data_IF_914256183483
#
_entry.id   IF_914256183483
#
_cell.length_a   1.000
_cell.length_b   1.000
_cell.length_c   1.000
_cell.angle_alpha   90.00
_cell.angle_beta   90.00
_cell.angle_gamma   90.00
#
_symmetry.space_group_name_H-M   'P 1'
#
loop_
_entity.id
_entity.type
_entity.pdbx_description
1 polymer ?
#
# COMPACT_ATOMS: atom_id res chain seq x y z
N UNK A 1 -7.35 49.69 7.71
CA UNK A 1 -8.61 48.65 7.22
C UNK A 1 -6.70 47.87 5.94
N UNK A 2 -6.26 47.05 6.86
CA UNK A 2 -5.68 46.28 5.86
C UNK A 2 -5.97 44.84 5.45
N UNK A 3 -5.82 45.01 4.29
CA UNK A 3 -6.65 43.84 3.26
C UNK A 3 -5.49 42.60 2.83
N UNK A 4 -5.80 41.28 3.81
CA UNK A 4 -5.44 40.34 3.67
C UNK A 4 -5.57 39.48 2.03
N UNK A 5 -4.13 40.13 1.50
CA UNK A 5 -4.81 38.91 -0.15
C UNK A 5 -4.14 37.49 0.30
N UNK A 6 -5.28 36.80 -0.14
CA UNK A 6 -5.30 35.55 -0.32
C UNK A 6 -3.96 34.85 -1.48
N UNK A 7 -3.16 33.94 -0.92
CA UNK A 7 -2.38 33.59 -1.69
C UNK A 7 -3.20 32.82 -2.89
N UNK A 8 -3.42 32.87 -4.22
CA UNK A 8 -3.91 32.36 -5.25
C UNK A 8 -2.91 30.99 -5.48
N UNK A 9 -3.75 29.58 -5.20
CA UNK A 9 -3.03 28.57 -5.84
C UNK A 9 -2.53 28.72 -6.97
N UNK A 10 -1.38 28.87 -7.16
CA UNK A 10 -0.61 28.31 -8.46
C UNK A 10 -0.58 27.12 -9.07
N UNK A 11 -1.56 26.96 -10.15
CA UNK A 11 -2.10 25.88 -10.92
C UNK A 11 -0.66 25.91 -11.31
N UNK A 12 -0.33 24.08 -11.10
CA UNK A 12 0.93 23.69 -11.87
C UNK A 12 0.06 23.31 -12.88
N UNK A 13 0.78 24.38 -13.99
CA UNK A 13 0.39 23.82 -15.70
C UNK A 13 1.88 22.86 -15.79
N UNK A 14 1.72 21.72 -15.62
CA UNK A 14 2.59 20.76 -16.37
C UNK A 14 2.34 20.04 -17.54
N UNK A 15 3.45 20.65 -18.90
CA UNK A 15 3.30 20.02 -20.00
C UNK A 15 3.76 18.91 -19.84
N UNK A 16 3.24 18.38 -21.13
CA UNK A 16 3.47 16.57 -21.07
C UNK A 16 4.93 16.35 -21.30
N UNK A 17 5.77 17.75 -21.70
CA UNK A 17 7.19 17.43 -22.20
C UNK A 17 8.05 17.71 -20.77
N UNK A 18 7.76 18.37 -19.43
CA UNK A 18 7.72 18.28 -18.14
C UNK A 18 7.78 17.26 -17.42
N UNK A 19 6.68 16.62 -17.52
CA UNK A 19 6.26 15.12 -16.83
C UNK A 19 7.41 13.87 -17.37
N UNK A 20 7.42 13.79 -19.11
CA UNK A 20 8.54 12.93 -19.46
C UNK A 20 10.02 13.12 -19.11
N UNK A 21 10.13 14.65 -18.91
CA UNK A 21 11.85 14.83 -18.40
C UNK A 21 12.10 14.76 -16.74
N UNK A 22 11.02 14.88 -16.09
CA UNK A 22 11.15 14.31 -14.54
C UNK A 22 10.55 13.30 -14.35
N UNK A 23 10.24 12.04 -15.59
CA UNK A 23 9.93 10.58 -15.56
C UNK A 23 11.56 9.77 -15.92
N UNK A 24 11.52 10.70 -17.28
CA UNK A 24 13.00 10.27 -17.67
C UNK A 24 14.09 11.20 -17.67
N UNK A 25 15.04 11.76 -16.73
CA UNK A 25 16.09 12.30 -16.76
C UNK A 25 17.55 11.93 -17.83
N UNK A 26 17.84 12.50 -18.52
CA UNK A 26 18.83 12.35 -19.69
C UNK A 26 20.30 11.74 -18.46
N UNK A 27 20.65 10.35 -19.30
CA UNK A 27 21.78 10.39 -18.52
C UNK A 27 22.93 11.22 -18.63
N UNK A 28 23.47 11.85 -17.69
CA UNK A 28 24.44 12.55 -17.46
C UNK A 28 25.66 11.67 -17.06
N UNK A 29 27.07 11.91 -18.11
CA UNK A 29 27.85 11.05 -17.88
C UNK A 29 28.59 11.59 -16.33
N UNK A 30 28.61 10.52 -15.25
CA UNK A 30 29.32 10.65 -14.16
C UNK A 30 30.42 11.43 -13.76
N UNK A 31 30.78 12.79 -13.40
CA UNK A 31 31.88 12.77 -12.93
C UNK A 31 32.43 11.93 -12.30
N UNK A 32 33.56 11.81 -11.93
CA UNK A 32 34.52 10.64 -10.96
C UNK A 32 34.03 11.22 -9.90
N UNK A 33 33.26 11.92 -9.13
CA UNK A 33 33.50 12.77 -8.12
C UNK A 33 31.91 12.86 -7.40
N UNK A 34 31.05 12.34 -8.22
CA UNK A 34 29.55 11.98 -7.74
C UNK A 34 29.28 10.51 -6.78
N UNK A 35 28.77 11.18 -5.81
CA UNK A 35 28.35 10.34 -4.90
C UNK A 35 27.20 9.26 -5.42
N UNK A 36 27.32 7.64 -5.75
CA UNK A 36 26.24 7.18 -6.18
C UNK A 36 25.37 6.97 -4.82
N UNK A 37 24.32 7.63 -4.76
CA UNK A 37 23.02 7.15 -3.82
C UNK A 37 22.29 5.88 -4.49
N UNK A 38 22.24 4.91 -3.52
CA UNK A 38 21.60 3.52 -3.65
C UNK A 38 19.82 3.57 -2.57
N UNK A 39 18.90 3.28 -3.26
CA UNK A 39 17.84 3.48 -2.57
C UNK A 39 17.23 2.03 -2.97
N UNK A 40 17.10 1.48 -1.58
CA UNK A 40 16.66 -0.21 -1.36
C UNK A 40 14.82 0.33 -0.98
N UNK A 41 14.01 0.28 -3.08
CA UNK A 41 13.02 0.44 -2.71
C UNK A 41 12.17 -0.32 -1.93
N UNK A 42 12.57 -1.94 -1.75
CA UNK A 42 11.72 -2.84 -0.92
C UNK A 42 11.83 -2.20 0.68
N UNK A 43 12.52 -1.64 0.94
CA UNK A 43 12.81 -1.27 2.13
C UNK A 43 12.03 0.19 2.54
N UNK A 44 12.59 0.69 1.75
CA UNK A 44 11.75 2.13 1.97
C UNK A 44 9.89 2.11 1.95
N UNK A 45 9.44 0.89 1.66
CA UNK A 45 8.33 0.75 1.43
C UNK A 45 7.99 0.34 2.53
N UNK A 46 8.72 -0.63 3.22
CA UNK A 46 8.44 -1.23 4.35
C UNK A 46 8.55 -1.07 5.59
N UNK A 47 9.68 0.30 5.56
CA UNK A 47 9.34 1.75 6.61
C UNK A 47 8.29 2.66 6.33
N UNK A 48 7.47 2.32 5.41
CA UNK A 48 6.53 3.31 5.26
C UNK A 48 5.39 2.15 5.63
N UNK A 49 5.26 1.66 5.32
CA UNK A 49 4.04 0.66 6.21
C UNK A 49 4.27 0.84 7.55
N UNK A 50 5.18 0.61 7.94
CA UNK A 50 5.61 0.60 10.27
C UNK A 50 5.17 1.79 9.96
N UNK A 51 5.67 2.81 9.71
CA UNK A 51 5.63 4.52 9.90
C UNK A 51 4.29 4.24 10.15
N UNK A 52 3.10 3.74 9.10
CA UNK A 52 1.56 4.48 9.12
C UNK A 52 0.92 3.71 9.92
N UNK A 53 1.67 2.12 10.02
CA UNK A 53 1.25 1.63 10.88
C UNK A 53 1.24 1.60 12.48
N UNK A 54 2.42 2.62 12.92
CA UNK A 54 2.14 3.24 14.12
C UNK A 54 1.26 4.30 14.37
N UNK A 55 0.92 5.32 12.81
CA UNK A 55 0.54 6.56 12.98
C UNK A 55 -1.07 5.84 13.20
N UNK A 56 -1.43 4.82 12.56
CA UNK A 56 -2.77 4.10 12.76
C UNK A 56 -3.03 3.48 14.12
N UNK A 57 -2.51 3.12 15.04
CA UNK A 57 -2.46 2.80 16.30
C UNK A 57 -2.67 4.13 17.11
N UNK A 58 -1.97 5.14 16.63
CA UNK A 58 -2.46 6.39 17.62
C UNK A 58 -3.78 7.03 16.89
N UNK A 59 -4.04 7.36 15.85
CA UNK A 59 -5.04 7.37 15.41
C UNK A 59 -6.49 6.35 16.14
N UNK A 60 -6.70 5.30 16.00
CA UNK A 60 -7.61 4.11 16.80
C UNK A 60 -7.36 4.58 18.38
N UNK A 61 -6.66 5.00 18.89
CA UNK A 61 -6.73 5.35 20.65
C UNK A 61 -7.45 6.75 20.34
N UNK A 62 -7.30 7.74 19.39
CA UNK A 62 -7.95 8.87 19.63
C UNK A 62 -9.47 8.88 19.01
N UNK A 63 -9.45 7.61 17.66
CA UNK A 63 -11.24 7.47 17.97
C UNK A 63 -11.57 6.76 19.09
N UNK A 64 -10.99 5.95 19.55
CA UNK A 64 -11.82 5.41 21.05
C UNK A 64 -12.14 6.50 22.17
N UNK A 65 -11.20 7.62 22.57
CA UNK A 65 -11.47 8.55 22.99
C UNK A 65 -12.92 9.45 22.65
N UNK A 66 -12.42 9.83 21.12
CA UNK A 66 -13.18 10.47 20.72
C UNK A 66 -14.91 10.03 20.94
N UNK A 67 -14.52 8.62 20.64
CA UNK A 67 -16.45 7.82 20.52
C UNK A 67 -16.61 8.19 21.73
N UNK A 68 -16.25 8.12 22.73
CA UNK A 68 -16.92 7.84 24.63
C UNK A 68 -17.11 9.04 25.09
N UNK A 69 -16.25 10.45 24.34
CA UNK A 69 -16.19 11.57 24.70
C UNK A 69 -16.70 12.97 23.71
N UNK A 70 -16.33 12.63 22.55
CA UNK A 70 -16.60 13.86 22.00
C UNK A 70 -17.74 13.68 21.19
N UNK A 71 -18.33 14.98 20.38
CA UNK A 71 -19.00 15.28 19.73
C UNK A 71 -18.77 14.81 18.10
N UNK A 72 -20.03 14.58 17.26
CA UNK A 72 -20.06 14.06 16.47
C UNK A 72 -19.35 14.02 15.34
N UNK A 73 -18.61 15.41 14.81
CA UNK A 73 -17.83 16.00 13.69
C UNK A 73 -16.31 15.41 14.71
N UNK A 74 -15.94 15.02 15.59
CA UNK A 74 -14.70 15.18 16.26
C UNK A 74 -14.90 13.44 16.32
N UNK A 75 -16.32 12.49 16.53
CA UNK A 75 -16.10 11.13 16.05
C UNK A 75 -16.01 11.25 14.75
N UNK A 76 -16.38 11.49 13.58
CA UNK A 76 -15.86 11.57 12.35
C UNK A 76 -14.52 11.81 11.74
N UNK A 77 -14.07 13.14 12.52
CA UNK A 77 -12.38 13.19 12.41
C UNK A 77 -11.41 12.08 12.50
N UNK A 78 -11.41 11.30 13.88
CA UNK A 78 -11.02 10.81 14.47
C UNK A 78 -11.11 8.94 13.42
N UNK A 79 -11.93 8.51 13.05
CA UNK A 79 -12.67 7.86 12.25
C UNK A 79 -12.05 7.65 10.99
N UNK A 80 -11.81 8.92 10.57
CA UNK A 80 -11.17 9.36 9.29
C UNK A 80 -9.47 9.29 9.17
N UNK A 81 -8.91 9.48 10.30
CA UNK A 81 -7.96 9.48 10.58
C UNK A 81 -7.27 8.12 10.58
N UNK A 82 -8.11 7.26 11.62
CA UNK A 82 -7.79 6.00 11.73
C UNK A 82 -7.35 5.40 9.92
N UNK A 83 -8.34 5.80 9.43
CA UNK A 83 -8.33 4.94 8.37
C UNK A 83 -7.79 5.63 7.02
N UNK A 84 -7.31 6.81 7.10
CA UNK A 84 -6.25 7.19 6.35
C UNK A 84 -4.89 6.34 6.49
N UNK A 85 -4.41 6.48 7.40
CA UNK A 85 -3.50 5.99 7.88
C UNK A 85 -3.23 4.05 7.84
N UNK A 86 -4.17 3.82 8.12
CA UNK A 86 -4.42 2.42 8.06
C UNK A 86 -4.02 1.91 6.53
N UNK A 87 -5.05 2.50 6.25
CA UNK A 87 -5.38 2.56 4.15
C UNK A 87 -3.40 2.42 3.51
N UNK A 88 -2.71 3.38 4.23
CA UNK A 88 -1.32 3.64 3.17
C UNK A 88 -0.22 2.74 3.97
N UNK A 89 -0.90 1.96 5.32
CA UNK A 89 -0.18 0.91 5.89
C UNK A 89 -0.53 -0.14 5.08
N UNK A 90 -1.29 -0.65 4.50
CA UNK A 90 -2.06 -1.86 3.82
C UNK A 90 -0.82 -1.62 2.29
N UNK A 91 -1.26 -0.33 1.48
CA UNK A 91 -0.92 -0.49 0.15
C UNK A 91 0.25 -0.15 0.16
N UNK A 92 0.85 0.32 1.27
CA UNK A 92 2.84 -0.42 1.41
C UNK A 92 3.30 -0.91 1.62
N UNK A 93 2.22 -2.02 2.38
CA UNK A 93 2.77 -3.59 2.20
C UNK A 93 2.80 -4.24 1.32
N UNK A 94 1.74 -3.77 0.60
CA UNK A 94 0.98 -4.71 -0.74
C UNK A 94 2.39 -4.09 -1.54
N UNK A 95 3.32 -2.91 -1.98
CA UNK A 95 4.10 -2.46 -2.91
C UNK A 95 5.31 -2.84 -2.44
N UNK A 96 5.63 -3.40 -0.47
CA UNK A 96 6.65 -4.11 -0.68
C UNK A 96 7.50 -5.30 -0.92
N UNK A 97 5.98 -5.91 -0.80
CA UNK A 97 6.02 -6.97 -1.41
C UNK A 97 6.32 -7.13 -2.62
N UNK A 98 5.87 -6.32 -3.68
CA UNK A 98 5.89 -6.44 -5.29
C UNK A 98 7.66 -6.16 -5.36
N UNK A 99 8.26 -5.26 -4.44
CA UNK A 99 9.49 -4.47 -4.73
C UNK A 99 10.51 -5.80 -4.45
N UNK A 100 9.94 -6.47 -3.17
CA UNK A 100 10.96 -7.41 -2.90
C UNK A 100 10.92 -9.15 -3.69
N UNK A 101 9.91 -9.17 -4.45
CA UNK A 101 9.59 -9.94 -5.63
C UNK A 101 10.51 -9.55 -6.85
N UNK A 102 10.38 -8.63 -6.76
CA UNK A 102 11.25 -8.05 -8.12
C UNK A 102 12.72 -8.22 -7.93
N UNK A 103 13.44 -8.27 -6.99
CA UNK A 103 14.56 -8.04 -6.42
C UNK A 103 14.95 -9.29 -6.39
N UNK A 104 14.07 -10.29 -5.75
CA UNK A 104 14.15 -11.69 -6.12
C UNK A 104 13.96 -12.34 -7.10
N UNK A 105 13.19 -12.04 -8.16
CA UNK A 105 12.95 -12.43 -9.59
C UNK A 105 14.32 -12.51 -10.49
N UNK A 106 15.06 -11.52 -9.98
CA UNK A 106 16.44 -11.43 -10.23
C UNK A 106 17.38 -12.36 -10.38
N UNK A 107 17.04 -13.10 -9.26
CA UNK A 107 18.06 -14.38 -9.00
C UNK A 107 17.23 -15.69 -9.17
N UNK A 108 16.14 -15.86 -9.84
CA UNK A 108 15.60 -16.96 -10.30
C UNK A 108 15.39 -16.61 -11.80
N UNK A 109 15.91 -18.15 -12.39
CA UNK A 109 15.92 -18.03 -13.77
C UNK A 109 14.26 -18.75 -14.21
N UNK A 110 13.18 -18.06 -14.25
CA UNK A 110 11.80 -18.25 -14.67
C UNK A 110 11.87 -18.43 -16.12
N UNK A 111 11.03 -19.78 -16.64
CA UNK A 111 11.71 -20.74 -17.89
C UNK A 111 10.08 -19.52 -18.73
N UNK A 112 10.60 -19.21 -19.67
CA UNK A 112 9.37 -18.11 -20.68
C UNK A 112 8.65 -18.78 -20.89
N UNK A 113 8.20 -20.09 -21.37
CA UNK A 113 6.87 -20.48 -21.10
C UNK A 113 5.90 -20.15 -20.42
N UNK A 114 6.15 -20.02 -19.02
CA UNK A 114 5.61 -20.18 -17.32
C UNK A 114 5.06 -18.16 -17.48
N UNK A 115 6.50 -17.34 -17.95
CA UNK A 115 5.58 -16.27 -17.98
C UNK A 115 5.00 -15.90 -19.33
N UNK A 116 5.12 -16.10 -20.27
CA UNK A 116 3.72 -16.19 -21.56
C UNK A 116 2.62 -17.23 -20.88
N UNK A 117 2.15 -18.31 -20.13
CA UNK A 117 0.93 -18.79 -19.36
C UNK A 117 0.67 -17.88 -18.55
N UNK A 118 1.34 -17.03 -17.90
CA UNK A 118 0.62 -16.42 -16.54
C UNK A 118 -0.04 -14.69 -17.22
N UNK A 119 1.08 -14.65 -18.85
CA UNK A 119 -0.22 -13.47 -19.33
C UNK A 119 -1.12 -13.97 -20.19
N UNK A 120 -1.25 -14.58 -20.74
CA UNK A 120 -2.13 -15.87 -21.80
C UNK A 120 -3.35 -16.40 -20.57
N UNK A 121 -3.32 -16.37 -19.46
CA UNK A 121 -4.41 -16.73 -18.46
C UNK A 121 -4.62 -15.82 -17.28
N UNK A 122 -4.16 -14.43 -17.35
CA UNK A 122 -4.35 -13.19 -16.71
C UNK A 122 -3.87 -13.98 -15.26
N UNK A 123 -3.01 -14.59 -14.89
CA UNK A 123 -2.37 -15.38 -13.69
C UNK A 123 -2.61 -14.19 -12.73
N UNK A 124 -3.08 -14.26 -11.43
CA UNK A 124 -3.25 -13.41 -10.69
C UNK A 124 -1.80 -13.40 -9.82
N UNK A 125 -1.28 -11.99 -9.56
CA UNK A 125 -0.10 -11.12 -8.92
C UNK A 125 0.11 -12.33 -7.80
N UNK A 126 -0.69 -12.05 -6.72
CA UNK A 126 -0.30 -13.48 -5.55
C UNK A 126 0.50 -14.68 -6.25
N UNK A 127 -0.03 -15.68 -7.11
CA UNK A 127 -0.16 -16.67 -7.41
C UNK A 127 1.34 -16.95 -7.99
N UNK A 128 1.45 -15.49 -9.10
CA UNK A 128 3.05 -15.38 -9.63
C UNK A 128 4.39 -14.88 -8.69
N UNK A 129 3.69 -14.00 -7.31
CA UNK A 129 4.63 -13.88 -6.48
C UNK A 129 5.08 -14.93 -5.69
N UNK A 130 4.38 -15.58 -5.30
CA UNK A 130 4.05 -17.38 -4.93
C UNK A 130 4.91 -18.04 -5.53
N UNK A 131 5.10 -18.42 -6.29
CA UNK A 131 5.82 -19.18 -7.43
C UNK A 131 7.51 -18.45 -7.85
N UNK A 132 7.47 -17.12 -7.33
CA UNK A 132 9.15 -16.99 -7.93
C UNK A 132 9.31 -17.29 -6.08
N UNK A 133 8.90 -16.89 -5.34
CA UNK A 133 9.04 -17.29 -4.00
C UNK A 133 9.81 -18.37 -3.54
N UNK A 134 8.78 -19.43 -3.74
CA UNK A 134 9.16 -20.95 -4.27
C UNK A 134 10.13 -21.45 -4.47
N UNK A 135 10.80 -20.97 -6.04
CA UNK A 135 11.63 -20.91 -6.79
C UNK A 135 12.68 -20.71 -6.04
N UNK A 136 12.85 -19.49 -5.49
CA UNK A 136 13.92 -18.31 -4.81
C UNK A 136 14.53 -19.41 -4.20
N UNK A 137 13.59 -19.63 -2.86
CA UNK A 137 13.73 -20.26 -1.35
C UNK A 137 13.25 -21.75 -1.34
N UNK A 138 13.71 -22.56 -2.27
CA UNK A 138 13.33 -23.97 -2.73
C UNK A 138 12.12 -24.43 -1.81
N UNK A 139 10.84 -23.50 -1.64
CA UNK A 139 9.83 -23.81 -0.54
C UNK A 139 9.11 -24.92 -0.77
N UNK A 140 8.82 -26.64 0.12
CA UNK A 140 7.79 -27.26 0.13
C UNK A 140 6.48 -27.24 0.03
N UNK A 141 5.89 -27.89 -0.96
CA UNK A 141 4.21 -27.32 -1.27
C UNK A 141 3.63 -26.96 0.17
N UNK A 142 3.32 -27.93 1.51
CA UNK A 142 3.10 -27.63 2.29
C UNK A 142 3.21 -25.87 2.84
N UNK A 143 4.13 -25.35 2.59
CA UNK A 143 4.59 -24.17 2.90
C UNK A 143 3.88 -22.97 1.92
N UNK A 144 4.23 -23.62 0.33
CA UNK A 144 3.48 -22.61 -0.75
C UNK A 144 2.01 -22.36 -0.52
N UNK A 145 1.44 -23.56 -0.02
CA UNK A 145 -0.10 -23.20 0.07
C UNK A 145 -0.42 -22.00 1.23
N UNK A 146 0.11 -21.87 2.43
CA UNK A 146 -0.05 -20.70 3.38
C UNK A 146 0.71 -19.23 3.01
N UNK A 147 1.67 -19.41 2.33
CA UNK A 147 2.02 -18.54 1.17
C UNK A 147 1.31 -17.37 0.79
N UNK A 148 0.81 -18.45 0.11
CA UNK A 148 0.30 -18.05 -1.59
C UNK A 148 -1.48 -17.60 -0.88
N UNK A 149 -1.77 -18.14 0.54
CA UNK A 149 -3.02 -17.60 0.92
C UNK A 149 -2.67 -16.34 1.77
N UNK A 150 -1.50 -16.39 2.62
CA UNK A 150 -1.41 -14.86 2.66
C UNK A 150 -1.01 -13.45 1.86
N UNK A 151 -0.44 -14.32 0.82
CA UNK A 151 -0.42 -13.66 -0.23
C UNK A 151 -1.60 -12.42 -0.79
N UNK A 152 -2.65 -13.96 -0.82
CA UNK A 152 -3.78 -13.46 -1.89
C UNK A 152 -4.84 -12.04 -0.72
N UNK A 153 -4.10 -12.46 0.53
CA UNK A 153 -5.50 -11.13 1.57
C UNK A 153 -4.57 -9.96 1.18
N UNK A 154 -2.97 -10.20 1.05
CA UNK A 154 -2.13 -8.48 1.21
C UNK A 154 -2.64 -8.14 -0.12
N UNK A 155 -2.61 -8.87 -1.48
CA UNK A 155 -2.83 -8.16 -2.25
C UNK A 155 -4.41 -7.95 -2.65
N UNK A 156 -5.19 -8.57 -2.20
CA UNK A 156 -6.99 -8.49 -2.01
C UNK A 156 -7.26 -6.86 -1.26
N UNK A 157 -6.41 -6.89 -0.19
CA UNK A 157 -6.58 -5.61 0.38
C UNK A 157 -5.31 -4.36 -0.24
N UNK A 158 -4.97 -4.57 -0.66
CA UNK A 158 -4.07 -3.83 -1.61
C UNK A 158 -5.15 -3.62 -2.82
N UNK A 159 -5.50 -3.99 -3.55
CA UNK A 159 -6.38 -3.68 -4.62
C UNK A 159 -7.77 -3.04 -4.19
N UNK A 160 -8.40 -3.60 -3.27
CA UNK A 160 -9.20 -2.55 -2.67
C UNK A 160 -9.05 -1.50 -2.20
N UNK A 161 -7.86 -0.89 -1.92
CA UNK A 161 -7.90 0.22 -1.64
C UNK A 161 -7.79 1.60 -2.48
N UNK A 162 -6.89 0.83 -3.73
CA UNK A 162 -6.74 1.49 -4.94
C UNK A 162 -7.95 1.34 -6.23
N UNK A 163 -8.88 0.38 -6.03
CA UNK A 163 -10.41 0.72 -7.17
C UNK A 163 -11.37 0.88 -6.76
N UNK A 164 -11.58 2.05 -7.20
CA UNK A 164 -12.83 3.00 -6.89
C UNK A 164 -13.85 2.35 -7.68
N UNK A 165 -14.06 1.18 -8.34
CA UNK A 165 -15.03 0.34 -8.91
C UNK A 165 -15.65 -0.39 -7.56
N UNK A 166 -15.10 -0.81 -6.69
CA UNK A 166 -15.20 -1.85 -5.23
C UNK A 166 -16.67 -1.45 -4.66
N UNK A 167 -17.72 -1.33 -5.48
CA UNK A 167 -19.24 -1.27 -5.51
C UNK A 167 -19.83 -2.15 -4.10
N UNK A 168 -19.64 -1.20 -3.04
CA UNK A 168 -20.56 -1.77 -2.08
C UNK A 168 -20.99 -0.34 -1.12
N UNK A 169 -22.33 0.17 -2.30
CA UNK A 169 -23.14 1.02 -1.48
C UNK A 169 -23.51 0.48 0.02
N UNK A 170 -23.76 -0.70 0.23
CA UNK A 170 -24.25 -1.34 1.75
C UNK A 170 -23.36 -0.27 3.19
N UNK A 171 -24.28 0.05 3.77
CA UNK A 171 -23.69 0.11 5.26
C UNK A 171 -23.49 -1.01 5.72
N UNK A 172 -21.80 -1.31 6.41
CA UNK A 172 -21.99 -2.15 7.66
C UNK A 172 -21.50 -1.77 8.71
N UNK A 173 -21.63 -2.82 9.38
CA UNK A 173 -21.63 -2.56 11.07
C UNK A 173 -20.05 -2.57 11.20
N UNK A 174 -19.36 -1.25 11.57
CA UNK A 174 -18.26 -1.13 12.22
C UNK A 174 -17.91 -2.11 13.33
N UNK A 175 -17.17 -3.19 13.25
CA UNK A 175 -16.77 -4.36 13.88
C UNK A 175 -16.88 -3.80 15.55
N UNK A 176 -16.20 -2.51 15.83
CA UNK A 176 -16.01 -1.83 17.35
C UNK A 176 -16.67 -0.71 17.72
N UNK A 177 -16.95 -0.19 16.81
CA UNK A 177 -18.41 0.90 16.73
C UNK A 177 -19.97 0.73 17.29
N UNK A 178 -20.12 -0.53 16.61
CA UNK A 178 -21.46 -1.15 16.46
C UNK A 178 -22.34 0.19 15.96
N UNK A 179 -22.05 0.78 15.24
CA UNK A 179 -22.65 1.84 14.29
C UNK A 179 -22.19 1.39 12.67
N UNK A 180 -23.53 1.89 11.89
CA UNK A 180 -23.31 1.70 10.47
C UNK A 180 -22.42 2.53 10.04
N UNK A 181 -21.61 1.81 8.91
CA UNK A 181 -20.32 2.92 7.98
C UNK A 181 -20.20 2.40 6.78
N UNK A 182 -19.55 3.38 6.34
CA UNK A 182 -19.04 2.45 4.55
C UNK A 182 -18.08 1.59 4.94
N UNK A 183 -18.33 0.70 3.86
CA UNK A 183 -17.64 -0.34 3.88
C UNK A 183 -16.04 -0.33 4.36
N UNK A 184 -15.64 0.44 3.42
CA UNK A 184 -14.14 1.31 3.55
C UNK A 184 -13.75 1.17 5.33
N UNK A 185 -14.54 2.35 5.76
CA UNK A 185 -13.71 2.11 7.56
C UNK A 185 -13.74 1.06 8.32
N UNK A 186 -14.31 -0.23 7.66
CA UNK A 186 -14.82 -1.34 8.62
C UNK A 186 -13.23 -2.06 8.13
N UNK A 187 -13.07 -1.97 6.89
CA UNK A 187 -12.38 -2.64 6.37
C UNK A 187 -10.82 -2.15 6.60
N UNK A 188 -10.34 -1.06 6.22
CA UNK A 188 -8.92 -0.27 6.48
C UNK A 188 -8.60 0.55 8.25
N UNK A 189 -9.25 -0.38 9.08
CA UNK A 189 -9.07 -0.25 10.20
C UNK A 189 -7.67 -0.69 10.70
N UNK A 190 -7.23 -0.04 12.28
CA UNK A 190 -6.11 -0.75 12.37
C UNK A 190 -5.27 -2.25 12.29
N UNK A 191 -6.62 -2.52 13.02
CA UNK A 191 -6.55 -3.94 13.40
C UNK A 191 -5.92 -4.88 11.91
N UNK A 192 -6.60 -4.49 10.83
CA UNK A 192 -6.51 -5.06 9.66
C UNK A 192 -5.16 -4.61 9.07
N UNK A 193 -4.60 -3.26 9.15
CA UNK A 193 -3.42 -3.09 8.70
C UNK A 193 -2.55 -3.29 9.74
N UNK A 194 -2.63 -3.65 10.86
CA UNK A 194 -1.39 -4.66 11.81
C UNK A 194 -1.59 -6.31 11.32
N UNK A 195 -2.71 -6.80 10.88
CA UNK A 195 -2.49 -8.18 10.12
C UNK A 195 -1.84 -8.31 9.12
N UNK A 196 -2.03 -7.18 7.95
CA UNK A 196 -1.66 -7.08 6.90
C UNK A 196 0.17 -6.87 7.40
N UNK A 197 0.79 -5.65 7.86
CA UNK A 197 1.73 -5.57 8.12
C UNK A 197 2.47 -6.47 8.81
N UNK A 198 2.05 -7.21 9.54
CA UNK A 198 3.01 -8.66 9.84
C UNK A 198 3.07 -9.58 8.87
N UNK A 199 1.88 -9.86 8.10
CA UNK A 199 2.14 -10.93 7.32
C UNK A 199 3.42 -10.44 6.37
N UNK A 200 3.64 -8.98 6.27
CA UNK A 200 4.46 -8.75 5.00
C UNK A 200 5.97 -8.46 5.51
N UNK A 201 6.33 -8.84 7.12
CA UNK A 201 7.25 -8.69 7.74
C UNK A 201 7.96 -10.39 8.35
#
# INVERSE_FOLDING_TARGET
>A
MSSVSNPRAETLATTRGDLVRAIRPEPQPASSAASHIRFDVCLTWLELAIRHLSDAQVAQVARIEAWNNADECSRIAALKWEFEASIQAIVASGVAVDAFCAVVQTRVQLPQSLIDEWRDKRTPRYIQVSEVLRRAFSLEPKNVSSLRQTLAEIFRFRDLAVDPSAKTDAQILHPELGVGVEWRFAYFRCENALLIVKATL
#
